data_IF_724795388624
#
_entry.id   IF_724795388624
#
_cell.length_a   1.000
_cell.length_b   1.000
_cell.length_c   1.000
_cell.angle_alpha   90.00
_cell.angle_beta   90.00
_cell.angle_gamma   90.00
#
_symmetry.space_group_name_H-M   'P 1'
#
loop_
_entity.id
_entity.type
_entity.pdbx_description
1 polymer ?
#
# COMPACT_ATOMS: atom_id res chain seq x y z
N UNK A 1 -35.07 -0.70 31.78
CA UNK A 1 -33.91 -2.09 31.37
C UNK A 1 -32.95 -1.34 30.42
N UNK A 2 -31.92 -0.50 30.43
CA UNK A 2 -30.72 -0.16 29.59
C UNK A 2 -30.56 -1.04 28.34
N UNK A 3 -30.92 -1.36 27.36
CA UNK A 3 -29.75 -1.20 26.34
C UNK A 3 -28.67 -2.90 26.35
N UNK A 4 -29.19 -3.96 25.32
CA UNK A 4 -28.75 -4.75 25.40
C UNK A 4 -27.86 -4.50 23.56
N UNK A 5 -27.21 -3.52 23.86
CA UNK A 5 -26.30 -2.66 22.43
C UNK A 5 -25.14 -3.03 23.08
N UNK A 6 -24.28 -4.01 22.55
CA UNK A 6 -22.84 -4.03 22.20
C UNK A 6 -22.37 -5.08 22.07
N UNK A 7 -22.13 -5.35 20.84
CA UNK A 7 -21.81 -6.40 19.66
C UNK A 7 -20.45 -7.23 20.39
N UNK A 8 -20.10 -8.40 20.87
CA UNK A 8 -18.58 -8.60 21.13
C UNK A 8 -18.35 -9.10 19.85
N UNK A 9 -17.71 -8.68 19.00
CA UNK A 9 -17.03 -9.22 17.81
C UNK A 9 -15.38 -9.19 18.12
N UNK A 10 -15.12 -10.18 19.13
CA UNK A 10 -13.79 -11.05 18.83
C UNK A 10 -12.91 -10.72 17.73
N UNK A 11 -11.99 -10.05 17.64
CA UNK A 11 -11.09 -10.08 17.01
C UNK A 11 -9.87 -10.88 17.05
N UNK A 12 -9.40 -12.09 17.39
CA UNK A 12 -8.65 -12.88 17.21
C UNK A 12 -7.37 -12.40 17.08
N UNK A 13 -6.80 -11.74 17.77
CA UNK A 13 -5.52 -10.67 16.99
C UNK A 13 -4.85 -11.65 16.48
N UNK A 14 -4.58 -11.62 15.31
CA UNK A 14 -3.35 -11.78 14.12
C UNK A 14 -2.12 -12.16 15.15
N UNK A 15 -1.52 -13.48 15.32
CA UNK A 15 -0.01 -13.22 15.92
C UNK A 15 1.29 -12.61 14.91
N UNK A 16 1.39 -11.46 14.94
CA UNK A 16 2.91 -10.91 15.28
C UNK A 16 3.56 -11.39 13.85
N UNK A 17 2.99 -11.05 12.96
CA UNK A 17 3.53 -11.18 11.53
C UNK A 17 4.01 -9.71 11.51
N UNK A 18 5.29 -9.15 11.64
CA UNK A 18 5.29 -7.87 11.47
C UNK A 18 5.65 -7.50 10.04
N UNK A 19 4.91 -6.69 9.47
CA UNK A 19 4.97 -6.31 7.60
C UNK A 19 6.55 -6.21 7.42
N UNK A 20 6.91 -6.72 5.89
CA UNK A 20 8.18 -7.10 5.68
C UNK A 20 7.93 -5.39 5.21
N UNK A 21 8.98 -4.53 5.51
CA UNK A 21 9.38 -3.46 4.76
C UNK A 21 10.02 -3.37 3.48
N UNK A 22 9.46 -3.42 1.95
CA UNK A 22 10.60 -3.70 0.86
C UNK A 22 11.60 -2.83 1.10
N UNK A 23 12.69 -2.99 0.68
CA UNK A 23 13.70 -2.39 0.56
C UNK A 23 14.42 -1.53 -0.70
N UNK A 24 13.01 -2.01 -2.11
CA UNK A 24 13.19 -1.55 -3.07
C UNK A 24 12.61 -0.40 -3.21
N UNK A 25 13.34 1.06 -3.78
CA UNK A 25 12.18 2.23 -4.10
C UNK A 25 11.23 2.14 -4.63
N UNK A 26 10.56 2.68 -3.81
CA UNK A 26 9.23 2.84 -4.36
C UNK A 26 9.44 4.13 -5.34
N UNK A 27 9.12 3.86 -6.59
CA UNK A 27 8.75 4.60 -7.56
C UNK A 27 7.56 5.03 -7.67
N UNK A 28 7.05 6.06 -7.39
CA UNK A 28 5.62 6.89 -7.66
C UNK A 28 5.19 7.28 -8.82
N UNK A 29 3.95 7.31 -9.48
CA UNK A 29 3.57 7.23 -10.96
C UNK A 29 4.07 8.84 -11.57
N UNK A 30 3.98 9.58 -10.86
CA UNK A 30 4.92 10.89 -11.35
C UNK A 30 6.08 11.37 -11.20
N UNK A 31 6.95 10.35 -10.47
CA UNK A 31 8.47 10.44 -10.62
C UNK A 31 9.35 10.68 -11.25
N UNK A 32 10.44 11.12 -11.68
CA UNK A 32 11.05 11.02 -13.15
C UNK A 32 11.35 9.35 -13.18
N UNK A 33 11.29 8.64 -14.54
CA UNK A 33 11.29 7.24 -14.67
C UNK A 33 13.19 6.88 -14.89
N UNK A 34 13.31 5.85 -13.73
CA UNK A 34 14.78 5.72 -13.90
C UNK A 34 15.08 4.96 -14.74
N UNK A 35 14.50 4.55 -16.11
CA UNK A 35 15.19 4.06 -17.34
C UNK A 35 16.41 5.38 -17.86
N UNK A 36 16.04 6.66 -17.12
CA UNK A 36 16.94 7.70 -17.65
C UNK A 36 16.13 8.47 -18.76
N UNK A 37 15.01 7.99 -19.34
CA UNK A 37 14.20 8.79 -20.15
C UNK A 37 13.46 10.70 -20.36
N UNK A 38 13.62 11.23 -18.81
CA UNK A 38 13.29 12.44 -18.69
C UNK A 38 11.97 12.70 -18.44
N UNK A 39 11.39 11.22 -18.91
CA UNK A 39 9.71 10.98 -18.68
C UNK A 39 9.32 10.81 -17.43
N UNK A 40 8.01 10.98 -17.06
CA UNK A 40 7.17 11.05 -15.77
C UNK A 40 7.31 9.31 -16.10
N UNK A 41 7.31 8.60 -14.74
CA UNK A 41 7.02 7.00 -14.55
C UNK A 41 5.55 6.50 -15.35
N UNK A 42 4.54 7.45 -15.19
CA UNK A 42 3.33 6.81 -15.35
C UNK A 42 3.16 6.84 -17.02
N UNK A 43 4.15 7.61 -17.91
CA UNK A 43 4.64 7.91 -19.14
C UNK A 43 5.49 7.51 -20.33
N UNK A 44 6.12 6.44 -19.24
CA UNK A 44 7.38 5.87 -19.73
C UNK A 44 7.60 4.01 -19.10
N UNK A 45 7.79 3.57 -18.59
CA UNK A 45 7.71 2.21 -17.54
C UNK A 45 6.65 2.11 -17.20
N UNK A 46 5.22 2.65 -17.14
CA UNK A 46 4.41 2.71 -16.34
C UNK A 46 3.55 2.67 -17.30
N UNK A 47 3.65 2.85 -18.75
CA UNK A 47 2.69 2.93 -19.51
C UNK A 47 1.30 2.02 -19.83
N UNK A 48 0.44 1.65 -19.04
CA UNK A 48 -0.85 0.82 -18.70
C UNK A 48 -1.45 1.51 -20.06
N UNK A 49 -0.96 1.02 -20.94
CA UNK A 49 -2.38 2.11 -22.44
C UNK A 49 -3.58 1.73 -22.17
#
# INVERSE_FOLDING_TARGET
ALDLLTRERGNPGSSQLSPFRREEIKVGRNDPCPCGSGKKFKYCCMNKV
#
